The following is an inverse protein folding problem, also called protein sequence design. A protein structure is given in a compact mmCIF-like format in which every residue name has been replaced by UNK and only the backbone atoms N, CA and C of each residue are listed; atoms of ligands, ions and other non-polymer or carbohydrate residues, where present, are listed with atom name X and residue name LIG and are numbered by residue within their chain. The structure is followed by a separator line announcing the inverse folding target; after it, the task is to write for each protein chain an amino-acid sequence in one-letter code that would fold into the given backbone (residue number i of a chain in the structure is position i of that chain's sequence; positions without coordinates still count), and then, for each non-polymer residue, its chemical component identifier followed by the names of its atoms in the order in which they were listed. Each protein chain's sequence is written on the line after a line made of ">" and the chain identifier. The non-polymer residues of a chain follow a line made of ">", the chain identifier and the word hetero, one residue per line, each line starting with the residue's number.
data_IF_874956047314
#
_entry.id   IF_874956047314
#
_cell.length_a   1.000
_cell.length_b   1.000
_cell.length_c   1.000
_cell.angle_alpha   90.00
_cell.angle_beta   90.00
_cell.angle_gamma   90.00
#
_symmetry.space_group_name_H-M   'P 1'
#
loop_
_entity.id
_entity.type
_entity.pdbx_description
1 polymer ?
#
# COMPACT_ATOMS: atom_id res chain seq x y z
N UNK A 1 -17.68 48.95 -9.00
CA UNK A 1 -19.16 47.69 -8.28
C UNK A 1 -18.11 46.42 -9.43
N UNK A 2 -17.41 45.40 -7.95
CA UNK A 2 -17.34 43.85 -8.39
C UNK A 2 -17.83 43.20 -8.44
N UNK A 3 -18.01 42.81 -9.47
CA UNK A 3 -19.25 41.49 -10.17
C UNK A 3 -18.82 40.24 -9.66
N UNK A 4 -19.35 39.70 -8.48
CA UNK A 4 -19.08 38.55 -7.99
C UNK A 4 -20.26 37.65 -7.73
N UNK A 5 -21.24 37.78 -9.25
CA UNK A 5 -22.09 36.59 -8.86
C UNK A 5 -22.44 35.68 -10.05
N UNK A 6 -21.37 35.74 -10.96
CA UNK A 6 -21.73 35.44 -12.90
C UNK A 6 -20.88 33.74 -11.95
N UNK A 7 -19.74 33.33 -11.23
CA UNK A 7 -19.41 32.31 -10.84
C UNK A 7 -20.39 30.88 -10.12
N UNK A 8 -20.99 31.39 -9.49
CA UNK A 8 -22.15 30.72 -8.64
C UNK A 8 -22.92 30.35 -9.60
N UNK A 9 -23.15 31.76 -10.67
CA UNK A 9 -24.80 30.67 -11.91
C UNK A 9 -23.76 29.87 -12.80
N UNK A 10 -22.65 30.26 -12.77
CA UNK A 10 -22.21 28.85 -14.13
C UNK A 10 -22.39 27.36 -13.09
N UNK A 11 -21.68 27.56 -12.15
CA UNK A 11 -22.17 26.28 -11.62
C UNK A 11 -23.39 25.55 -11.17
N UNK A 12 -24.41 26.31 -11.38
CA UNK A 12 -26.05 25.96 -10.96
C UNK A 12 -26.49 25.62 -12.36
N UNK A 13 -25.85 26.01 -13.60
CA UNK A 13 -26.28 26.02 -14.96
C UNK A 13 -26.05 25.00 -15.81
N UNK A 14 -24.71 24.22 -14.97
CA UNK A 14 -23.72 22.97 -15.89
C UNK A 14 -23.52 22.12 -15.10
N UNK A 15 -24.64 21.11 -14.90
CA UNK A 15 -24.99 19.77 -13.93
C UNK A 15 -23.19 19.13 -14.47
N UNK A 16 -22.29 19.02 -15.85
CA UNK A 16 -21.86 17.97 -16.04
C UNK A 16 -20.36 18.55 -15.40
N UNK A 17 -20.16 20.04 -15.47
CA UNK A 17 -19.20 20.79 -14.56
C UNK A 17 -19.19 19.80 -12.74
N UNK A 18 -20.57 20.02 -12.40
CA UNK A 18 -20.56 19.96 -11.21
C UNK A 18 -20.05 17.95 -10.93
N UNK A 19 -20.76 17.48 -11.80
CA UNK A 19 -20.33 16.12 -11.91
C UNK A 19 -19.06 15.57 -12.01
N UNK A 20 -18.31 16.77 -12.80
CA UNK A 20 -16.85 16.55 -13.08
C UNK A 20 -16.15 16.69 -11.61
N UNK A 21 -16.47 17.40 -10.80
CA UNK A 21 -15.58 18.35 -9.90
C UNK A 21 -16.10 17.33 -8.55
N UNK A 22 -17.08 16.73 -8.78
CA UNK A 22 -17.55 15.40 -7.39
C UNK A 22 -16.84 14.14 -8.10
N UNK A 23 -16.35 14.32 -8.91
CA UNK A 23 -15.53 12.80 -9.40
C UNK A 23 -14.05 13.39 -9.15
N UNK A 24 -13.81 14.59 -9.28
CA UNK A 24 -12.13 14.57 -9.06
C UNK A 24 -12.12 14.71 -7.92
N UNK A 25 -13.16 15.31 -6.80
CA UNK A 25 -13.06 15.23 -5.53
C UNK A 25 -13.49 13.81 -4.72
N UNK A 26 -13.77 13.00 -5.17
CA UNK A 26 -14.15 11.30 -4.84
C UNK A 26 -13.17 11.01 -5.18
N UNK A 27 -12.19 10.49 -6.23
CA UNK A 27 -10.73 10.46 -6.76
C UNK A 27 -9.51 10.76 -6.26
N UNK A 28 -9.60 12.39 -5.48
CA UNK A 28 -8.16 12.55 -4.71
C UNK A 28 -8.57 12.09 -3.24
N UNK A 29 -9.98 11.87 -2.64
CA UNK A 29 -10.50 11.30 -1.65
C UNK A 29 -9.72 9.98 -1.57
N UNK A 30 -10.16 9.18 -2.58
CA UNK A 30 -9.48 7.56 -2.67
C UNK A 30 -8.58 7.91 -2.87
N UNK A 31 -7.82 8.36 -3.96
CA UNK A 31 -5.82 8.29 -4.13
C UNK A 31 -5.63 8.34 -2.85
N UNK A 32 -6.32 9.34 -1.56
CA UNK A 32 -5.15 9.92 -0.37
C UNK A 32 -5.30 8.95 0.82
N UNK A 33 -6.51 8.15 0.77
CA UNK A 33 -7.11 6.80 1.76
C UNK A 33 -5.96 5.58 0.93
N UNK A 34 -5.66 5.41 0.21
CA UNK A 34 -5.05 4.19 -0.79
C UNK A 34 -3.61 4.58 -0.25
N UNK A 35 -3.44 5.97 -0.36
CA UNK A 35 -1.33 6.45 -0.05
C UNK A 35 -1.34 5.87 1.56
N UNK A 36 -2.38 6.35 2.24
CA UNK A 36 -2.23 5.74 3.63
C UNK A 36 -1.75 4.18 4.14
N UNK A 37 -3.16 3.79 3.00
CA UNK A 37 -3.08 2.10 3.20
C UNK A 37 -1.97 1.43 2.59
N UNK A 38 -1.23 1.80 1.62
CA UNK A 38 0.28 1.77 1.04
C UNK A 38 1.00 1.75 1.60
N UNK A 39 1.50 3.09 2.85
CA UNK A 39 2.51 3.31 3.49
C UNK A 39 2.35 2.51 4.98
N UNK A 40 1.08 2.02 5.17
CA UNK A 40 0.92 1.18 6.41
C UNK A 40 1.51 -0.03 6.37
N UNK A 41 0.99 -0.63 5.02
CA UNK A 41 1.68 -2.10 4.75
C UNK A 41 2.97 -2.35 4.22
N UNK A 42 3.14 -1.20 4.22
CA UNK A 42 4.57 -1.21 3.64
C UNK A 42 5.28 -0.75 5.13
N UNK A 43 5.06 0.09 6.30
CA UNK A 43 5.32 -0.28 7.75
C UNK A 43 5.67 -1.32 8.17
N UNK A 44 4.31 -2.14 7.95
CA UNK A 44 4.46 -3.41 8.68
C UNK A 44 4.73 -4.65 8.19
N UNK A 45 5.62 -4.37 6.60
CA UNK A 45 6.57 -5.50 6.10
C UNK A 45 7.69 -5.19 6.57
N UNK A 46 8.36 -3.61 6.59
CA UNK A 46 9.14 -3.24 7.38
C UNK A 46 9.38 -4.22 8.83
N UNK A 47 8.06 -3.62 9.41
CA UNK A 47 8.42 -4.22 11.32
C UNK A 47 8.32 -5.68 11.35
N UNK A 48 7.83 -6.26 10.06
CA UNK A 48 7.69 -7.95 10.24
C UNK A 48 9.00 -8.56 9.95
N UNK A 49 10.10 -7.93 8.57
CA UNK A 49 11.17 -8.34 8.74
C UNK A 49 12.57 -7.93 9.83
N UNK A 50 12.24 -6.84 10.63
CA UNK A 50 12.55 -6.29 11.49
C UNK A 50 12.65 -7.43 13.08
N UNK A 51 11.30 -7.84 13.07
CA UNK A 51 11.03 -8.51 14.08
C UNK A 51 11.74 -10.18 13.55
N UNK A 52 11.50 -10.76 12.32
CA UNK A 52 11.87 -11.97 11.84
C UNK A 52 13.82 -12.17 11.92
N UNK A 53 14.63 -10.83 11.57
CA UNK A 53 16.06 -10.56 12.35
C UNK A 53 16.28 -10.39 13.34
N UNK A 54 15.69 -9.92 14.00
CA UNK A 54 15.90 -9.80 15.62
C UNK A 54 15.71 -11.27 16.20
N UNK A 55 14.48 -12.23 15.52
CA UNK A 55 14.36 -13.45 16.01
C UNK A 55 15.34 -14.45 15.48
N UNK A 56 15.94 -14.39 14.59
CA UNK A 56 16.94 -15.02 13.78
C UNK A 56 18.36 -14.82 14.93
N UNK A 57 17.99 -13.54 15.39
CA UNK A 57 19.86 -12.90 15.86
C UNK A 57 19.58 -13.59 17.30
N UNK A 58 18.35 -13.90 18.15
CA UNK A 58 18.66 -14.43 19.23
C UNK A 58 18.65 -15.61 19.29
N UNK A 59 17.85 -16.15 18.15
CA UNK A 59 18.07 -17.86 17.95
C UNK A 59 19.53 -18.19 17.57
N UNK A 60 20.10 -17.40 16.94
CA UNK A 60 21.56 -17.81 16.07
C UNK A 60 22.50 -17.66 17.83
N UNK A 61 22.48 -16.48 18.58
CA UNK A 61 22.94 -16.66 19.93
C UNK A 61 22.75 -17.66 20.84
N UNK A 62 21.65 -18.08 20.84
CA UNK A 62 21.11 -19.17 21.81
C UNK A 62 21.61 -20.45 21.17
N UNK A 63 21.58 -20.67 19.57
CA UNK A 63 22.12 -22.14 19.40
C UNK A 63 24.13 -21.92 19.47
N UNK A 64 24.69 -20.99 19.48
CA UNK A 64 25.62 -20.77 19.87
C UNK A 64 26.19 -20.85 21.15
N UNK A 65 26.18 -20.40 22.41
CA UNK A 65 25.85 -20.69 23.68
C UNK A 65 25.31 -21.71 23.98
N UNK A 66 24.60 -22.95 23.50
CA UNK A 66 24.41 -24.12 23.53
C UNK A 66 25.35 -25.03 22.81
N UNK A 67 26.23 -24.45 21.59
CA UNK A 67 27.27 -25.34 21.25
C UNK A 67 28.33 -26.17 22.02
N UNK A 68 28.06 -27.13 22.33
CA UNK A 68 29.11 -27.76 23.21
C UNK A 68 29.89 -28.30 22.31
N UNK A 69 30.43 -27.88 21.27
CA UNK A 69 31.78 -28.26 20.13
C UNK A 69 31.75 -27.13 19.47
N UNK A 70 32.80 -26.07 19.92
CA UNK A 70 33.53 -25.26 19.03
C UNK A 70 33.86 -25.22 17.81
N UNK A 71 33.92 -26.39 17.26
CA UNK A 71 34.26 -26.76 15.80
C UNK A 71 33.48 -26.37 15.18
N UNK A 72 31.88 -26.87 15.55
CA UNK A 72 30.57 -26.55 14.65
C UNK A 72 29.97 -25.55 14.41
N UNK A 73 30.71 -24.48 15.50
CA UNK A 73 30.60 -23.18 15.38
C UNK A 73 29.27 -22.47 13.82
N UNK A 74 30.75 -22.72 13.27
CA UNK A 74 30.70 -22.68 11.81
C UNK A 74 29.46 -23.14 10.80
N UNK A 75 29.46 -23.84 11.39
CA UNK A 75 27.87 -25.03 10.58
C UNK A 75 26.63 -24.45 11.29
N UNK A 76 27.10 -24.12 12.42
CA UNK A 76 25.61 -23.40 12.74
C UNK A 76 25.29 -22.25 12.18
N UNK A 77 26.62 -21.26 12.16
CA UNK A 77 25.76 -20.04 11.91
C UNK A 77 25.84 -20.20 10.19
N UNK A 78 26.32 -20.86 9.45
CA UNK A 78 26.04 -21.36 7.84
C UNK A 78 23.96 -21.58 7.64
N UNK A 79 24.34 -22.49 8.57
CA UNK A 79 22.40 -22.87 8.62
C UNK A 79 21.50 -21.75 9.29
N UNK A 80 21.96 -20.32 9.90
CA UNK A 80 21.40 -19.50 9.96
C UNK A 80 20.88 -18.43 8.69
N UNK A 81 22.16 -18.44 8.01
CA UNK A 81 22.11 -17.53 7.00
C UNK A 81 20.64 -18.35 6.38
N UNK A 82 20.32 -19.11 6.15
CA UNK A 82 19.35 -19.57 5.31
C UNK A 82 17.86 -18.36 5.69
N UNK A 83 17.56 -18.93 6.86
CA UNK A 83 16.28 -17.95 7.51
C UNK A 83 16.21 -16.55 7.26
N UNK A 84 17.59 -15.80 7.29
CA UNK A 84 17.71 -14.82 6.90
C UNK A 84 17.56 -14.17 5.46
N UNK A 85 17.83 -15.12 4.05
CA UNK A 85 17.80 -15.27 3.09
C UNK A 85 15.94 -15.22 2.14
N UNK A 86 15.30 -16.34 3.46
CA UNK A 86 14.54 -16.44 3.27
C UNK A 86 13.08 -14.85 3.70
N UNK A 87 13.50 -14.67 4.43
CA UNK A 87 12.80 -13.31 4.81
C UNK A 87 12.90 -11.79 3.83
N UNK A 88 14.05 -11.94 3.57
CA UNK A 88 14.55 -10.74 1.99
C UNK A 88 13.53 -11.16 1.34
N UNK A 89 12.89 -12.10 0.73
CA UNK A 89 12.93 -12.79 -0.37
C UNK A 89 11.14 -12.65 -0.20
N UNK A 90 10.71 -13.14 0.99
CA UNK A 90 9.28 -12.66 1.42
C UNK A 90 9.40 -11.23 1.23
N UNK A 91 10.07 -10.28 2.00
CA UNK A 91 9.69 -9.02 2.08
C UNK A 91 9.50 -8.24 0.73
N UNK A 92 10.97 -8.58 -0.24
CA UNK A 92 10.55 -8.39 -1.71
C UNK A 92 9.35 -8.71 -1.98
N UNK A 93 8.95 -9.90 -1.62
CA UNK A 93 7.50 -10.29 -2.17
C UNK A 93 6.12 -9.63 -1.85
N UNK A 94 6.43 -8.86 -0.58
CA UNK A 94 5.19 -8.33 0.04
C UNK A 94 5.68 -7.01 -0.79
N UNK A 95 6.61 -6.19 -0.93
CA UNK A 95 6.33 -5.37 -1.74
C UNK A 95 6.56 -4.83 -3.21
N UNK A 96 6.23 -6.18 -4.17
CA UNK A 96 5.75 -6.48 -5.32
C UNK A 96 4.16 -6.40 -5.09
N UNK A 97 3.62 -7.20 -4.23
CA UNK A 97 2.13 -7.37 -3.90
C UNK A 97 1.67 -5.94 -3.73
N UNK A 98 2.29 -5.04 -2.49
CA UNK A 98 1.77 -3.59 -2.29
C UNK A 98 1.37 -3.40 -3.30
N UNK A 99 2.37 -3.05 -4.57
CA UNK A 99 2.96 -2.07 -5.05
C UNK A 99 1.49 -2.15 -6.29
N UNK A 100 1.79 -3.99 -6.58
CA UNK A 100 0.37 -4.38 -7.66
C UNK A 100 -1.13 -3.79 -6.97
N UNK A 101 -1.12 -4.46 -6.01
CA UNK A 101 -2.66 -4.07 -5.09
C UNK A 101 -2.91 -2.15 -5.26
N UNK A 102 -1.79 -1.78 -5.35
CA UNK A 102 -1.70 -0.34 -5.47
C UNK A 102 -2.09 0.33 -7.02
N UNK A 103 -1.77 -0.32 -7.92
CA UNK A 103 -2.13 -0.14 -9.26
C UNK A 103 -3.17 -0.97 -9.67
N UNK A 104 -4.02 -1.82 -9.28
CA UNK A 104 -5.12 -2.18 -9.38
C UNK A 104 -6.21 -1.95 -8.87
N UNK A 105 -6.14 -0.74 -7.46
CA UNK A 105 -7.21 -0.14 -6.87
C UNK A 105 -7.28 1.18 -7.08
N UNK A 106 -6.07 1.47 -8.33
CA UNK A 106 -6.85 3.00 -8.77
C UNK A 106 -8.25 3.25 -9.35
N UNK A 107 -8.67 4.25 -8.67
CA UNK A 107 -10.23 4.58 -9.49
C UNK A 107 -10.26 5.13 -10.33
N UNK A 108 -10.82 5.11 -11.74
CA UNK A 108 -10.73 6.05 -12.68
C UNK A 108 -11.26 7.54 -12.55
N UNK A 109 -10.48 8.01 -12.86
CA UNK A 109 -11.43 9.34 -13.19
C UNK A 109 -12.44 9.92 -14.16
N UNK A 110 -12.65 9.26 -14.83
CA UNK A 110 -14.42 8.89 -15.55
C UNK A 110 -15.30 8.61 -14.64
N UNK A 111 -16.14 9.82 -14.65
CA UNK A 111 -17.62 9.59 -13.85
C UNK A 111 -18.32 7.95 -14.38
N UNK A 112 -18.52 7.44 -13.54
CA UNK A 112 -19.56 5.96 -13.41
C UNK A 112 -20.63 6.57 -14.18
N UNK A 113 -20.89 6.20 -15.45
CA UNK A 113 -22.17 6.40 -15.88
C UNK A 113 -23.24 5.54 -15.24
N UNK A 114 -23.69 5.86 -14.39
CA UNK A 114 -24.74 5.10 -13.61
C UNK A 114 -25.93 4.88 -13.94
N UNK A 115 -26.79 3.88 -15.40
CA UNK A 115 -27.30 4.00 -15.71
C UNK A 115 -29.07 4.73 -15.64
N UNK A 116 -29.10 5.82 -16.48
CA UNK A 116 -30.54 6.10 -16.68
C UNK A 116 -30.52 5.95 -18.70
N UNK A 117 -30.80 5.00 -19.23
CA UNK A 117 -31.57 4.88 -20.01
C UNK A 117 -32.95 4.01 -19.06
N UNK A 118 -33.48 5.18 -18.90
CA UNK A 118 -35.13 5.07 -18.55
C UNK A 118 -36.12 5.93 -19.31
N UNK A 119 -36.01 6.05 -20.56
CA UNK A 119 -37.26 5.11 -21.06
C UNK A 119 -38.29 6.50 -21.04
N UNK A 120 -38.93 7.00 -22.83
CA UNK A 120 -39.60 7.84 -22.80
C UNK A 120 -41.06 7.05 -22.53
N UNK A 121 -41.87 8.16 -21.59
CA UNK A 121 -43.41 8.51 -21.18
C UNK A 121 -44.61 9.50 -21.87
#
# INVERSE_FOLDING_TARGET
>A
MVQFPQMAAGLAGNPALKLQLDAQVGFLGALSLRTVDTLQRVTQLNMQLARELVGDSFAACHEVLDCQDPSQVAAVAMRRLQPSGEHLVHYQHGLFSVMAEAQAKLPSPVPAQRGRAAGPG
#
